data_IF_667083865332
#
_entry.id   IF_667083865332
#
_cell.length_a   1.000
_cell.length_b   1.000
_cell.length_c   1.000
_cell.angle_alpha   90.00
_cell.angle_beta   90.00
_cell.angle_gamma   90.00
#
_symmetry.space_group_name_H-M   'P 1'
#
loop_
_entity.id
_entity.type
_entity.pdbx_description
1 polymer ?
#
# COMPACT_ATOMS: atom_id res chain seq x y z
N UNK A 1 11.91 -3.14 60.01
CA UNK A 1 11.51 -1.79 59.08
C UNK A 1 12.73 -2.04 57.83
N UNK A 2 12.07 -2.83 56.85
CA UNK A 2 13.52 -3.61 55.60
C UNK A 2 13.13 -2.26 54.63
N UNK A 3 14.84 -1.95 53.97
CA UNK A 3 14.08 -1.18 52.55
C UNK A 3 14.50 -2.08 51.60
N UNK A 4 13.55 -1.76 50.55
CA UNK A 4 12.78 -2.28 49.48
C UNK A 4 13.90 -1.61 48.55
N UNK A 5 15.28 -2.30 47.70
CA UNK A 5 15.96 -1.91 46.40
C UNK A 5 15.30 -2.32 45.00
N UNK A 6 15.24 -1.41 44.12
CA UNK A 6 14.42 -1.99 42.70
C UNK A 6 14.90 -2.86 42.27
N UNK A 7 14.37 -3.54 41.17
CA UNK A 7 14.66 -4.60 40.72
C UNK A 7 15.23 -3.76 39.07
N UNK A 8 16.80 -4.40 38.66
CA UNK A 8 16.62 -3.81 37.13
C UNK A 8 15.77 -4.48 36.42
N UNK A 9 14.66 -3.15 35.51
CA UNK A 9 14.30 -3.16 34.59
C UNK A 9 15.20 -4.20 33.42
N UNK A 10 14.73 -5.41 33.16
CA UNK A 10 15.17 -6.62 31.98
C UNK A 10 15.16 -5.77 30.72
N UNK A 11 16.09 -5.31 30.60
CA UNK A 11 16.36 -4.87 29.06
C UNK A 11 16.35 -6.41 27.66
N UNK A 12 14.91 -5.74 27.05
CA UNK A 12 14.28 -6.68 26.19
C UNK A 12 15.53 -6.20 25.21
N UNK A 13 16.33 -7.43 24.37
CA UNK A 13 17.06 -7.38 23.52
C UNK A 13 16.37 -7.39 22.00
N UNK A 14 16.33 -5.67 21.41
CA UNK A 14 15.84 -5.46 20.19
C UNK A 14 16.65 -6.67 19.08
N UNK A 15 15.31 -7.16 18.76
CA UNK A 15 16.51 -8.45 17.42
C UNK A 15 16.08 -7.33 16.16
N UNK A 16 17.82 -7.28 15.85
CA UNK A 16 18.01 -6.27 14.76
C UNK A 16 17.80 -6.96 13.82
N UNK A 17 16.31 -7.49 13.35
CA UNK A 17 16.38 -8.29 12.00
C UNK A 17 15.49 -8.04 11.52
N UNK A 18 14.31 -7.69 12.68
CA UNK A 18 12.22 -8.25 12.00
C UNK A 18 12.25 -7.10 10.48
N UNK A 19 12.89 -6.32 10.25
CA UNK A 19 12.22 -5.31 9.44
C UNK A 19 12.48 -5.63 8.02
N UNK A 20 13.15 -6.36 7.42
CA UNK A 20 13.09 -6.79 6.41
C UNK A 20 12.28 -7.78 5.58
N UNK A 21 11.77 -8.71 6.56
CA UNK A 21 10.85 -9.50 6.43
C UNK A 21 9.43 -9.01 6.46
N UNK A 22 9.13 -8.32 7.54
CA UNK A 22 7.76 -7.59 7.47
C UNK A 22 7.46 -6.71 6.14
N UNK A 23 8.58 -5.78 5.81
CA UNK A 23 8.73 -5.01 3.82
C UNK A 23 8.10 -6.22 3.52
N UNK A 24 8.96 -7.25 3.10
CA UNK A 24 8.76 -8.12 2.08
C UNK A 24 7.54 -9.23 1.79
N UNK A 25 6.62 -9.13 2.83
CA UNK A 25 5.42 -9.71 3.03
C UNK A 25 4.83 -9.28 2.53
N UNK A 26 4.81 -7.83 2.89
CA UNK A 26 3.75 -6.38 2.76
C UNK A 26 3.76 -6.41 1.44
N UNK A 27 5.04 -6.48 0.61
CA UNK A 27 5.28 -6.26 -0.76
C UNK A 27 4.27 -7.47 -1.74
N UNK A 28 4.97 -8.49 -1.19
CA UNK A 28 3.86 -9.90 -1.52
C UNK A 28 2.42 -9.67 -1.50
N UNK A 29 1.67 -9.28 -0.56
CA UNK A 29 0.57 -9.02 0.06
C UNK A 29 -0.23 -8.33 -1.05
N UNK A 30 0.08 -7.07 -1.18
CA UNK A 30 -0.18 -6.11 -2.49
C UNK A 30 -0.12 -6.53 -3.68
N UNK A 31 0.30 -7.24 -4.39
CA UNK A 31 0.31 -8.15 -5.46
C UNK A 31 -0.63 -9.11 -5.84
N UNK A 32 -1.34 -8.56 -6.61
CA UNK A 32 -2.46 -9.70 -6.41
C UNK A 32 -2.20 -11.00 -7.55
N UNK A 33 -2.23 -12.23 -6.86
CA UNK A 33 -2.17 -13.39 -7.91
C UNK A 33 -3.61 -14.45 -8.70
N UNK A 34 -4.43 -14.10 -7.63
CA UNK A 34 -5.95 -13.97 -8.39
C UNK A 34 -6.64 -13.27 -8.27
N UNK A 35 -7.72 -13.09 -9.55
CA UNK A 35 -8.35 -12.33 -9.81
C UNK A 35 -9.81 -12.20 -8.54
N UNK A 36 -9.90 -11.22 -8.29
CA UNK A 36 -11.02 -10.57 -6.76
C UNK A 36 -10.15 -10.43 -5.29
N UNK A 37 -8.54 -11.20 -5.26
CA UNK A 37 -7.82 -10.52 -4.48
C UNK A 37 -8.20 -9.26 -3.85
N UNK A 38 -8.08 -8.66 -2.92
CA UNK A 38 -8.43 -7.28 -2.82
C UNK A 38 -7.26 -7.14 -1.20
N UNK A 39 -6.46 -5.89 -1.16
CA UNK A 39 -5.26 -6.09 -0.25
C UNK A 39 -5.94 -5.01 0.71
N UNK A 40 -5.18 -4.77 2.07
CA UNK A 40 -6.08 -3.46 2.62
C UNK A 40 -4.49 -3.03 3.28
N UNK A 41 -3.26 -2.83 2.69
CA UNK A 41 -2.18 -2.20 2.63
C UNK A 41 -2.25 -1.14 1.07
N UNK A 42 -1.79 -0.38 1.55
CA UNK A 42 -1.41 0.57 -0.12
C UNK A 42 -0.44 0.92 -0.62
N UNK A 43 -0.32 0.22 -1.96
CA UNK A 43 1.38 -0.31 -2.52
C UNK A 43 1.85 0.99 -2.26
N UNK A 44 1.05 1.89 -2.79
CA UNK A 44 2.10 3.44 -3.15
C UNK A 44 2.02 4.15 -1.24
N UNK A 45 1.52 3.69 -0.41
CA UNK A 45 2.50 4.52 0.45
C UNK A 45 3.66 3.55 0.27
N UNK A 46 3.35 1.85 0.91
CA UNK A 46 4.42 1.14 1.14
C UNK A 46 5.59 1.45 0.26
N UNK A 47 5.62 1.58 -0.80
CA UNK A 47 6.82 2.11 -1.70
C UNK A 47 7.63 3.50 -1.66
N UNK A 48 6.38 3.81 -0.35
CA UNK A 48 6.94 5.80 -0.57
C UNK A 48 8.12 5.77 0.89
N UNK A 49 9.69 6.10 0.38
CA UNK A 49 10.50 6.19 1.44
C UNK A 49 10.63 7.09 2.20
N UNK A 50 9.81 8.41 1.45
CA UNK A 50 9.99 9.50 2.36
C UNK A 50 8.82 9.45 3.70
N UNK A 51 8.04 8.18 3.65
CA UNK A 51 7.26 8.40 4.67
C UNK A 51 7.42 7.55 5.78
N UNK A 52 7.30 7.76 7.12
CA UNK A 52 7.42 6.79 8.01
C UNK A 52 6.83 5.09 8.39
N UNK A 53 7.49 3.91 9.33
CA UNK A 53 7.53 3.10 8.61
C UNK A 53 5.72 2.42 8.86
N UNK A 54 5.43 3.18 10.08
CA UNK A 54 3.94 2.33 10.44
C UNK A 54 2.87 3.16 9.25
N UNK A 55 3.48 4.14 8.47
CA UNK A 55 2.37 4.62 7.30
C UNK A 55 2.47 4.25 6.09
N UNK A 56 3.90 3.83 5.79
CA UNK A 56 3.89 2.47 4.48
C UNK A 56 3.46 1.32 4.76
N UNK A 57 3.17 0.72 5.74
CA UNK A 57 2.83 -0.86 6.23
C UNK A 57 1.55 -0.74 6.84
N UNK A 58 0.76 0.70 6.89
CA UNK A 58 -0.70 1.17 7.53
C UNK A 58 -1.84 -0.11 6.98
N UNK A 59 -2.62 -1.07 7.69
CA UNK A 59 -3.04 -1.72 7.12
C UNK A 59 -4.77 -0.99 7.24
N UNK A 60 -5.58 -1.21 6.06
CA UNK A 60 -7.08 -0.10 6.25
C UNK A 60 -7.72 -1.61 6.97
N UNK A 61 -9.29 -0.57 7.50
CA UNK A 61 -9.86 -1.71 7.80
C UNK A 61 -10.84 -2.80 6.97
N UNK A 62 -10.89 -2.70 5.81
CA UNK A 62 -11.46 -3.17 4.79
C UNK A 62 -10.35 -2.68 3.12
N UNK A 63 -11.04 -3.62 2.06
CA UNK A 63 -10.75 -2.79 0.62
C UNK A 63 -11.11 -1.41 0.42
N UNK A 64 -13.02 -1.62 0.60
CA UNK A 64 -13.07 -0.14 0.44
C UNK A 64 -12.85 1.27 0.96
N UNK A 65 -12.31 0.96 2.33
CA UNK A 65 -11.53 1.97 3.41
C UNK A 65 -10.01 2.66 2.41
N UNK A 66 -8.98 1.41 1.94
CA UNK A 66 -7.94 1.01 1.48
C UNK A 66 -8.24 1.98 -0.37
N UNK A 67 -9.32 1.68 -1.24
CA UNK A 67 -9.78 2.20 -2.19
C UNK A 67 -10.07 4.08 -2.66
N UNK A 68 -10.61 4.29 -1.56
CA UNK A 68 -10.58 5.41 -0.93
C UNK A 68 -9.69 6.41 -0.38
N UNK A 69 -8.95 5.63 0.27
CA UNK A 69 -7.65 6.61 0.68
C UNK A 69 -6.91 6.80 -0.32
N UNK A 70 -6.50 5.35 -1.55
CA UNK A 70 -5.75 5.61 -2.58
C UNK A 70 -6.30 6.71 -3.45
N UNK A 71 -7.77 6.93 -3.59
CA UNK A 71 -8.26 7.94 -4.58
C UNK A 71 -7.85 9.07 -4.04
N UNK A 72 -8.13 9.31 -2.56
CA UNK A 72 -7.98 10.74 -2.44
C UNK A 72 -7.13 11.50 -2.05
N UNK A 73 -5.71 10.55 -1.79
CA UNK A 73 -4.32 10.37 -1.27
C UNK A 73 -3.17 10.47 -2.78
N UNK A 74 -4.11 10.03 -3.31
CA UNK A 74 -2.80 9.36 -4.41
C UNK A 74 -2.99 9.87 -6.03
N UNK A 75 -4.47 9.50 -6.21
CA UNK A 75 -5.42 9.94 -7.76
C UNK A 75 -5.43 11.47 -7.70
N UNK A 76 -6.25 12.25 -6.44
CA UNK A 76 -6.81 13.45 -6.77
C UNK A 76 -6.22 14.65 -6.76
N UNK A 77 -4.80 14.25 -5.90
CA UNK A 77 -3.41 15.37 -6.19
C UNK A 77 -3.04 15.14 -7.77
N UNK A 78 -2.41 13.63 -7.89
CA UNK A 78 -1.87 13.30 -9.30
C UNK A 78 -2.70 14.40 -10.53
N UNK A 79 -1.53 15.13 -11.57
CA UNK A 79 -1.94 16.10 -12.39
C UNK A 79 -2.37 14.94 -13.78
N UNK A 80 -3.06 15.23 -14.66
CA UNK A 80 -3.38 14.80 -15.26
C UNK A 80 -2.50 13.22 -16.26
N UNK A 81 -1.28 14.78 -16.79
CA UNK A 81 -0.17 14.36 -17.37
C UNK A 81 1.00 14.05 -16.61
N UNK A 82 1.12 13.89 -15.53
CA UNK A 82 1.80 12.94 -14.94
C UNK A 82 2.18 11.38 -15.06
N UNK A 83 3.91 11.13 -14.87
CA UNK A 83 3.83 10.05 -15.63
C UNK A 83 4.90 9.52 -13.82
N UNK A 84 4.42 8.27 -13.74
CA UNK A 84 4.63 7.52 -12.28
C UNK A 84 5.16 6.24 -12.54
N UNK A 85 6.29 5.73 -12.33
CA UNK A 85 7.08 3.75 -12.12
C UNK A 85 6.42 3.63 -10.97
N UNK A 86 5.74 2.70 -10.92
CA UNK A 86 5.12 1.44 -9.78
C UNK A 86 6.39 0.74 -9.00
N UNK A 87 6.75 1.65 -8.04
CA UNK A 87 8.18 1.01 -7.27
C UNK A 87 7.59 -0.54 -6.82
N UNK A 88 6.66 -1.34 -6.84
CA UNK A 88 6.49 -2.61 -6.40
C UNK A 88 6.85 -3.55 -7.61
N UNK A 89 6.42 -3.38 -8.88
CA UNK A 89 6.29 -4.27 -10.30
C UNK A 89 7.17 -3.46 -11.04
N UNK A 90 7.76 -2.32 -11.52
CA UNK A 90 8.40 -1.65 -12.36
C UNK A 90 7.32 -1.34 -13.52
N UNK A 91 6.22 -0.87 -13.18
CA UNK A 91 5.68 -0.81 -14.46
C UNK A 91 5.72 0.80 -14.59
N UNK A 92 5.50 1.73 -16.02
CA UNK A 92 5.60 2.61 -16.36
C UNK A 92 4.28 2.86 -16.06
N UNK A 93 3.91 4.14 -15.48
CA UNK A 93 2.54 4.74 -15.67
C UNK A 93 2.27 6.00 -16.58
N UNK A 94 1.66 6.09 -17.70
CA UNK A 94 1.69 7.39 -18.21
C UNK A 94 0.35 8.21 -18.18
N UNK A 95 -0.55 7.82 -17.66
CA UNK A 95 -1.75 8.50 -17.26
C UNK A 95 -2.20 8.10 -15.84
N UNK A 96 -3.01 8.90 -15.49
CA UNK A 96 -4.17 9.07 -14.14
C UNK A 96 -5.14 7.49 -14.47
N UNK A 97 -5.94 7.46 -15.56
CA UNK A 97 -6.53 6.54 -16.22
C UNK A 97 -5.38 4.92 -16.28
N UNK A 98 -4.59 5.11 -16.55
CA UNK A 98 -3.53 4.05 -16.15
C UNK A 98 -3.11 3.37 -15.09
N UNK A 99 -2.88 4.65 -14.23
CA UNK A 99 -2.55 4.20 -12.77
C UNK A 99 -3.91 4.09 -12.16
N UNK A 100 -4.82 4.27 -12.05
CA UNK A 100 -6.13 3.79 -11.98
C UNK A 100 -6.54 1.95 -12.39
N UNK A 101 -6.26 1.83 -13.59
CA UNK A 101 -6.07 0.57 -13.94
C UNK A 101 -5.06 -0.46 -13.78
N UNK A 102 -3.67 0.29 -13.49
CA UNK A 102 -2.88 -0.94 -12.81
C UNK A 102 -2.99 -1.41 -11.36
N UNK A 103 -3.58 0.00 -10.74
CA UNK A 103 -4.00 -0.47 -9.12
C UNK A 103 -5.44 -1.38 -9.00
N UNK A 104 -6.02 -1.62 -10.43
CA UNK A 104 -7.19 -2.42 -9.87
C UNK A 104 -6.33 -4.02 -10.31
N UNK A 105 -5.63 -4.20 -11.49
CA UNK A 105 -5.18 -5.36 -12.15
C UNK A 105 -4.12 -5.83 -11.33
N UNK A 106 -2.82 -5.07 -10.69
CA UNK A 106 -1.80 -5.57 -10.16
C UNK A 106 -1.75 -5.47 -9.20
N UNK A 107 -2.98 -4.61 -7.79
CA UNK A 107 -3.09 -4.60 -6.85
C UNK A 107 -3.95 -4.37 -6.09
N UNK A 108 -5.18 -4.75 -6.74
CA UNK A 108 -6.54 -4.90 -6.05
C UNK A 108 -7.50 -4.25 -5.52
N UNK A 109 -6.47 -2.47 -5.50
CA UNK A 109 -6.36 -1.39 -4.70
C UNK A 109 -7.70 -0.70 -4.78
N UNK A 110 -8.48 -0.89 -5.98
CA UNK A 110 -9.83 -0.59 -6.09
C UNK A 110 -10.62 -1.30 -7.58
N UNK A 111 -11.61 -1.29 -6.52
CA UNK A 111 -12.66 -2.22 -7.63
C UNK A 111 -13.06 -1.62 -9.08
N UNK A 112 -13.23 -1.90 -9.93
CA UNK A 112 -14.06 -1.40 -11.06
C UNK A 112 -15.59 -1.59 -11.16
N UNK A 113 -16.47 -0.61 -10.78
CA UNK A 113 -17.61 -1.13 -11.37
C UNK A 113 -17.46 -0.52 -12.95
N UNK A 114 -18.06 -1.21 -13.83
CA UNK A 114 -18.03 -1.37 -14.75
C UNK A 114 -17.29 -0.65 -16.03
N UNK A 115 -16.61 -1.08 -16.87
CA UNK A 115 -16.17 -0.47 -18.01
C UNK A 115 -16.94 0.73 -18.42
N UNK A 116 -17.84 0.56 -18.97
CA UNK A 116 -18.65 1.94 -19.02
C UNK A 116 -18.69 2.83 -18.82
N UNK A 117 -18.57 3.22 -17.54
CA UNK A 117 -18.34 4.91 -16.65
C UNK A 117 -16.49 5.32 -17.26
N UNK A 118 -15.96 4.89 -17.79
CA UNK A 118 -14.47 5.34 -18.29
C UNK A 118 -14.93 5.78 -19.52
N UNK A 119 -15.69 5.84 -20.01
CA UNK A 119 -16.06 6.22 -21.66
C UNK A 119 -15.03 5.43 -22.79
N UNK A 120 -14.17 4.57 -22.36
CA UNK A 120 -13.43 3.91 -23.26
C UNK A 120 -14.50 3.06 -24.44
N UNK A 121 -13.77 2.85 -25.47
CA UNK A 121 -14.79 1.84 -26.60
C UNK A 121 -14.43 0.75 -25.64
N UNK A 122 -14.91 -0.77 -26.15
CA UNK A 122 -15.45 -2.17 -26.07
C UNK A 122 -14.14 -2.08 -27.35
N UNK A 123 -13.57 -3.33 -27.75
CA UNK A 123 -13.18 -3.88 -28.89
C UNK A 123 -14.50 -4.52 -29.61
#
# INVERSE_FOLDING_TARGET
MLPTAPLPKRQKPIPLDESGDTFSEAIASVCVKFLGERPTICFMCLSNTRLPERERLKMYKNPGSLSRHFVNKHIKPFPNDMHCECNICGEKLMSKPGLLNHAQRMHGTVSCLPLPALGLPLP
#
